data_IF_830129921936
#
_entry.id   IF_830129921936
#
_cell.length_a   1.000
_cell.length_b   1.000
_cell.length_c   1.000
_cell.angle_alpha   90.00
_cell.angle_beta   90.00
_cell.angle_gamma   90.00
#
_symmetry.space_group_name_H-M   'P 1'
#
loop_
_entity.id
_entity.type
_entity.pdbx_description
1 polymer ?
#
# COMPACT_ATOMS: atom_id res chain seq x y z
N UNK A 1 -2.79 12.36 13.58
CA UNK A 1 -2.60 11.33 12.69
C UNK A 1 -3.30 11.37 11.26
N UNK A 2 -3.34 11.26 10.34
CA UNK A 2 -4.25 10.49 9.49
C UNK A 2 -3.75 9.07 8.84
N UNK A 3 -4.49 8.38 8.85
CA UNK A 3 -4.35 6.82 8.67
C UNK A 3 -3.70 6.78 6.89
N UNK A 4 -4.98 7.45 6.27
CA UNK A 4 -4.89 7.41 5.08
C UNK A 4 -3.68 8.22 4.59
N UNK A 5 -3.44 8.69 5.11
CA UNK A 5 -1.99 9.59 4.25
C UNK A 5 -0.75 8.92 5.06
N UNK A 6 -0.60 8.17 5.71
CA UNK A 6 0.20 7.33 6.23
C UNK A 6 0.39 6.34 5.48
N UNK A 7 -0.66 5.52 5.36
CA UNK A 7 -0.44 4.36 4.24
C UNK A 7 -0.33 4.95 2.85
N UNK A 8 -0.77 5.77 2.71
CA UNK A 8 -0.62 6.50 1.34
C UNK A 8 1.17 6.76 0.97
N UNK A 9 1.52 7.56 1.76
CA UNK A 9 3.08 7.74 2.05
C UNK A 9 3.95 6.45 1.74
N UNK A 10 3.65 5.75 2.82
CA UNK A 10 4.14 4.08 3.15
C UNK A 10 4.26 3.55 2.04
N UNK A 11 2.99 3.07 1.28
CA UNK A 11 2.38 2.35 0.15
C UNK A 11 3.77 2.74 -0.70
N UNK A 12 3.61 4.26 -1.32
CA UNK A 12 4.07 4.26 -2.12
C UNK A 12 5.93 4.40 -1.91
N UNK A 13 6.43 4.62 -0.88
CA UNK A 13 7.81 4.79 -0.52
C UNK A 13 8.37 3.31 -0.66
N UNK A 14 7.25 2.49 -0.03
CA UNK A 14 7.57 0.62 -0.32
C UNK A 14 7.80 0.35 -1.89
N UNK A 15 6.96 0.89 -2.71
CA UNK A 15 6.43 0.32 -4.28
C UNK A 15 7.55 1.03 -4.86
N UNK A 16 8.34 2.01 -4.39
CA UNK A 16 9.21 2.59 -5.31
C UNK A 16 10.94 2.43 -4.74
N UNK A 17 10.85 1.37 -3.52
CA UNK A 17 12.23 1.08 -3.17
C UNK A 17 12.49 -0.44 -4.02
N UNK A 18 11.51 -0.89 -4.81
CA UNK A 18 11.21 -2.41 -4.98
C UNK A 18 11.11 -2.04 -6.51
N UNK A 19 11.25 -0.27 -7.09
CA UNK A 19 11.43 -0.59 -8.79
C UNK A 19 10.16 -0.92 -9.25
N UNK A 20 8.73 -0.73 -8.53
CA UNK A 20 7.46 -1.04 -8.86
C UNK A 20 6.74 -0.59 -9.87
N UNK A 21 6.35 -0.58 -10.56
CA UNK A 21 5.09 0.42 -11.13
C UNK A 21 4.31 -0.17 -10.74
N UNK A 22 2.60 0.94 -10.86
CA UNK A 22 1.49 0.86 -10.29
C UNK A 22 1.11 -0.72 -11.19
N UNK A 23 1.00 -0.87 -12.58
CA UNK A 23 0.45 -2.60 -12.85
C UNK A 23 1.49 -2.88 -12.07
N UNK A 24 2.81 -3.32 -12.13
CA UNK A 24 3.48 -4.02 -11.28
C UNK A 24 3.18 -5.22 -10.09
N UNK A 25 2.65 -3.55 -9.18
CA UNK A 25 2.47 -4.18 -7.99
C UNK A 25 0.89 -4.87 -8.15
N UNK A 26 -0.19 -4.02 -8.93
CA UNK A 26 -1.48 -4.80 -9.24
C UNK A 26 -1.31 -5.85 -9.46
N UNK A 27 -0.14 -6.61 -10.23
CA UNK A 27 -0.43 -7.90 -10.44
C UNK A 27 0.00 -8.71 -9.71
N UNK A 28 1.19 -8.33 -8.43
CA UNK A 28 1.03 -9.15 -7.51
C UNK A 28 0.22 -9.23 -6.54
N UNK A 29 -0.64 -8.25 -6.36
CA UNK A 29 -1.87 -7.77 -5.59
C UNK A 29 -2.35 -8.21 -5.40
N UNK A 30 -2.91 -8.69 -6.68
CA UNK A 30 -4.41 -8.73 -7.66
C UNK A 30 -5.56 -7.93 -7.32
N UNK A 31 -5.21 -6.87 -7.31
CA UNK A 31 -6.18 -5.91 -7.56
C UNK A 31 -5.86 -4.78 -8.89
N UNK A 32 -6.62 -4.01 -9.34
CA UNK A 32 -6.51 -3.04 -10.55
C UNK A 32 -5.26 -1.88 -9.81
N UNK A 33 -4.58 -1.24 -11.30
CA UNK A 33 -3.62 -0.44 -11.04
C UNK A 33 -3.81 0.96 -10.83
N UNK A 34 -5.58 1.29 -11.02
CA UNK A 34 -6.38 1.87 -10.52
C UNK A 34 -6.92 2.40 -9.01
N UNK A 35 -7.31 1.18 -8.70
CA UNK A 35 -6.93 1.20 -7.14
C UNK A 35 -6.03 1.13 -6.09
N UNK A 36 -4.97 1.12 -6.33
CA UNK A 36 -3.46 1.27 -6.01
C UNK A 36 -3.75 2.85 -6.17
N UNK A 37 -3.52 2.91 -7.34
CA UNK A 37 -3.06 4.82 -7.94
C UNK A 37 -4.40 5.48 -6.52
N UNK A 38 -5.35 4.78 -6.54
CA UNK A 38 -6.80 5.98 -5.51
C UNK A 38 -5.57 6.04 -4.51
N UNK A 39 -5.18 4.83 -3.59
CA UNK A 39 -4.81 4.62 -2.56
C UNK A 39 -3.49 5.30 -2.15
N UNK A 40 -2.62 5.59 -3.45
CA UNK A 40 -1.56 6.56 -2.73
C UNK A 40 -1.75 8.02 -3.09
N UNK A 41 -3.02 8.35 -3.57
CA UNK A 41 -3.66 9.73 -3.65
C UNK A 41 -4.40 9.86 -2.34
N UNK A 42 -4.52 9.22 -2.00
CA UNK A 42 -5.50 9.37 -0.51
C UNK A 42 -6.93 9.26 -0.28
N UNK A 43 -7.02 9.04 -2.06
CA UNK A 43 -8.66 9.20 -2.14
C UNK A 43 -9.47 7.96 -1.34
N UNK A 44 -8.96 6.75 -1.50
CA UNK A 44 -9.62 5.52 -0.85
C UNK A 44 -8.71 4.63 -0.03
N UNK A 45 -9.02 3.78 0.81
CA UNK A 45 -7.70 2.89 1.76
C UNK A 45 -8.44 1.14 1.51
N UNK A 46 -7.42 0.31 1.45
CA UNK A 46 -7.94 -1.17 1.18
C UNK A 46 -8.33 -1.24 2.38
N UNK A 47 -9.42 -3.08 1.94
CA UNK A 47 -10.02 -3.44 2.84
C UNK A 47 -8.48 -4.27 4.02
N UNK A 48 -9.53 -5.10 4.62
CA UNK A 48 -8.09 -5.61 5.52
C UNK A 48 -7.30 -6.90 4.72
N UNK A 49 -8.06 -7.57 3.84
CA UNK A 49 -7.58 -8.54 3.09
C UNK A 49 -6.11 -7.75 2.26
N UNK A 50 -6.39 -6.63 1.34
CA UNK A 50 -5.61 -6.28 0.71
C UNK A 50 -4.46 -5.43 1.67
N UNK A 51 -4.41 -5.07 3.31
CA UNK A 51 -3.41 -5.16 4.06
C UNK A 51 -2.57 -5.84 4.19
N UNK A 52 -3.54 -7.10 4.39
CA UNK A 52 -2.36 -8.81 4.86
C UNK A 52 -1.57 -8.45 3.56
N UNK A 53 -2.10 -8.49 2.38
CA UNK A 53 -1.56 -9.40 0.85
C UNK A 53 -0.38 -8.22 0.89
N UNK A 54 -0.47 -6.47 1.13
CA UNK A 54 0.37 -5.55 0.96
C UNK A 54 1.39 -5.92 2.21
N UNK A 55 1.34 -5.86 3.38
CA UNK A 55 2.18 -6.53 4.29
C UNK A 55 3.07 -7.81 4.05
N UNK A 56 2.31 -8.92 3.67
CA UNK A 56 3.54 -10.06 3.38
C UNK A 56 4.02 -9.36 2.06
N UNK A 57 3.75 -9.07 1.11
CA UNK A 57 4.35 -8.96 0.01
C UNK A 57 5.67 -8.07 0.24
N UNK A 58 5.32 -6.64 1.08
CA UNK A 58 6.45 -5.79 1.30
C UNK A 58 7.36 -6.48 2.65
N UNK A 59 6.93 -7.72 2.87
CA UNK A 59 7.42 -7.56 4.48
C UNK A 59 7.26 -7.00 5.20
N UNK A 60 6.32 -6.53 5.91
CA UNK A 60 6.38 -5.15 6.87
C UNK A 60 5.01 -5.70 7.79
N UNK A 61 5.09 -5.32 8.87
CA UNK A 61 3.67 -5.04 9.58
C UNK A 61 2.97 -4.45 9.02
N UNK A 62 1.35 -5.01 9.53
CA UNK A 62 0.28 -4.01 9.18
C UNK A 62 0.20 -3.06 9.74
N UNK A 63 1.07 -2.69 11.09
CA UNK A 63 0.57 -1.36 11.91
C UNK A 63 1.80 -0.85 11.11
N UNK A 64 2.76 -1.35 10.28
CA UNK A 64 3.86 0.16 9.97
C UNK A 64 3.03 0.42 8.41
N UNK A 65 2.38 -0.10 7.95
CA UNK A 65 1.32 0.34 7.06
C UNK A 65 0.61 1.77 7.00
N UNK A 66 -0.14 1.09 8.13
CA UNK A 66 -0.90 2.03 9.25
C UNK A 66 -0.70 3.26 9.59
N UNK A 67 0.76 3.22 10.03
CA UNK A 67 1.60 4.39 10.79
C UNK A 67 1.10 3.95 12.05
N UNK A 68 1.24 3.36 12.56
CA UNK A 68 0.97 2.76 13.84
C UNK A 68 2.74 2.33 14.48
N UNK A 69 3.24 2.24 13.88
CA UNK A 69 4.64 1.93 14.19
C UNK A 69 6.04 2.25 12.99
N UNK A 70 7.12 2.95 13.45
CA UNK A 70 7.84 3.22 12.47
C UNK A 70 8.71 2.41 11.54
#
# INVERSE_FOLDING_TARGET
MSVRKEFAYRLKDLRMEKCLTLKQLSEHIGVSFNTISRWEREERVPNIENIVALAEFFKVSADYLCGLED
#
